data_IF_759287497115
#
_entry.id   IF_759287497115
#
_cell.length_a   1.000
_cell.length_b   1.000
_cell.length_c   1.000
_cell.angle_alpha   90.00
_cell.angle_beta   90.00
_cell.angle_gamma   90.00
#
_symmetry.space_group_name_H-M   'P 1'
#
loop_
_entity.id
_entity.type
_entity.pdbx_description
1 polymer ?
#
# COMPACT_ATOMS: atom_id res chain seq x y z
N UNK A 1 11.61 19.28 14.01
CA UNK A 1 11.77 17.88 13.71
C UNK A 1 10.91 16.84 14.44
N UNK A 2 10.52 17.41 15.63
CA UNK A 2 9.10 16.45 15.95
C UNK A 2 7.93 16.48 15.08
N UNK A 3 7.73 17.19 14.49
CA UNK A 3 6.45 17.55 13.33
C UNK A 3 6.50 16.14 12.29
N UNK A 4 7.86 16.31 11.12
CA UNK A 4 8.41 15.18 10.76
C UNK A 4 8.28 13.61 10.94
N UNK A 5 8.62 13.48 12.34
CA UNK A 5 8.53 12.11 13.07
C UNK A 5 7.48 11.88 13.29
N UNK A 6 6.67 12.63 13.60
CA UNK A 6 5.21 12.26 14.09
C UNK A 6 4.49 12.34 13.10
N UNK A 7 4.45 12.93 12.03
CA UNK A 7 3.79 12.32 10.66
C UNK A 7 4.23 11.01 9.89
N UNK A 8 4.93 10.99 9.85
CA UNK A 8 5.73 9.32 9.44
C UNK A 8 5.30 8.45 10.36
N UNK A 9 5.70 8.62 11.89
CA UNK A 9 4.69 7.53 12.94
C UNK A 9 2.94 7.78 12.62
N UNK A 10 2.81 8.70 12.43
CA UNK A 10 1.02 8.33 12.19
C UNK A 10 0.82 7.94 10.86
N UNK A 11 1.86 8.07 9.93
CA UNK A 11 1.25 6.91 8.45
C UNK A 11 1.56 5.56 8.19
N UNK A 12 2.80 5.58 9.32
CA UNK A 12 3.27 3.89 9.78
C UNK A 12 1.93 3.46 10.43
N UNK A 13 1.26 4.32 11.40
CA UNK A 13 0.37 3.30 12.40
C UNK A 13 -0.90 2.93 11.67
N UNK A 14 -1.28 4.44 10.80
CA UNK A 14 -2.70 3.98 9.82
C UNK A 14 -1.86 2.89 8.87
N UNK A 15 -0.96 2.94 8.16
CA UNK A 15 -0.62 1.78 7.14
C UNK A 15 -0.70 0.23 7.83
N UNK A 16 -0.55 0.26 9.04
CA UNK A 16 -0.35 -0.76 9.51
C UNK A 16 -1.59 -1.05 10.14
N UNK A 17 -2.15 -0.30 10.60
CA UNK A 17 -3.58 -0.62 11.14
C UNK A 17 -4.81 -0.95 9.54
N UNK A 18 -4.16 -0.17 8.69
CA UNK A 18 -4.55 -1.02 7.29
C UNK A 18 -4.07 -2.46 6.75
N UNK A 19 -3.40 -2.56 7.42
CA UNK A 19 -2.23 -4.06 6.69
C UNK A 19 -2.82 -5.13 7.75
N UNK A 20 -3.38 -4.74 9.06
CA UNK A 20 -3.46 -5.48 9.91
C UNK A 20 -5.00 -5.93 10.34
N UNK A 21 -5.68 -5.02 9.91
CA UNK A 21 -6.96 -5.20 9.69
C UNK A 21 -7.64 -5.93 8.41
N UNK A 22 -6.97 -5.53 7.53
CA UNK A 22 -7.24 -6.04 6.40
C UNK A 22 -7.29 -7.87 6.15
N UNK A 23 -8.23 -8.51 5.92
CA UNK A 23 -8.17 -9.77 5.26
C UNK A 23 -7.67 -10.42 3.94
N UNK A 24 -6.50 -10.39 3.89
CA UNK A 24 -5.79 -10.87 2.54
C UNK A 24 -6.12 -11.66 1.68
N UNK A 25 -6.04 -12.20 0.49
CA UNK A 25 -6.14 -13.65 -0.12
C UNK A 25 -4.90 -14.57 0.03
N UNK A 26 -4.76 -15.77 0.68
CA UNK A 26 -3.64 -16.15 0.80
C UNK A 26 -3.01 -16.21 -0.43
N UNK A 27 -1.65 -16.35 -0.89
CA UNK A 27 -1.09 -17.13 -2.05
C UNK A 27 -1.57 -18.69 -2.69
N UNK A 28 -1.72 -19.37 -1.68
CA UNK A 28 -2.24 -21.07 -2.29
C UNK A 28 -4.03 -20.50 -3.48
N UNK A 29 -4.37 -19.65 -3.40
CA UNK A 29 -5.17 -19.68 -4.12
C UNK A 29 -5.03 -19.19 -5.36
N UNK A 30 -3.38 -18.49 -5.48
CA UNK A 30 -3.07 -18.45 -7.15
C UNK A 30 -2.88 -19.60 -7.49
N UNK A 31 -3.25 -19.36 -8.92
CA UNK A 31 -2.43 -20.42 -9.77
C UNK A 31 -1.38 -20.52 -9.89
N UNK A 32 -0.96 -21.84 -10.26
CA UNK A 32 1.04 -22.08 -10.53
C UNK A 32 1.38 -20.47 -11.24
N UNK A 33 0.84 -20.16 -12.36
CA UNK A 33 0.65 -18.94 -13.38
C UNK A 33 1.10 -17.82 -12.57
N UNK A 34 0.00 -17.51 -12.14
CA UNK A 34 -0.31 -15.97 -11.01
C UNK A 34 0.68 -15.65 -10.01
N UNK A 35 0.89 -17.34 -9.33
CA UNK A 35 2.17 -17.36 -7.85
C UNK A 35 3.46 -17.17 -8.57
N UNK A 36 3.59 -17.43 -9.67
CA UNK A 36 4.95 -17.65 -10.71
C UNK A 36 5.15 -15.86 -11.30
N UNK A 37 3.90 -15.51 -11.37
CA UNK A 37 4.34 -13.83 -11.74
C UNK A 37 4.19 -12.62 -10.72
N UNK A 38 3.69 -13.04 -9.48
CA UNK A 38 4.12 -12.36 -8.45
C UNK A 38 5.56 -12.55 -7.47
N UNK A 39 5.61 -14.24 -7.80
CA UNK A 39 7.10 -14.43 -7.48
C UNK A 39 8.57 -13.43 -7.43
N UNK A 40 7.92 -12.89 -9.38
CA UNK A 40 9.06 -12.36 -10.18
C UNK A 40 8.67 -11.13 -9.86
N UNK A 41 7.70 -10.37 -9.78
CA UNK A 41 7.35 -8.98 -8.83
C UNK A 41 8.23 -8.98 -7.90
N UNK A 42 7.91 -9.49 -6.60
CA UNK A 42 8.52 -9.56 -5.46
C UNK A 42 10.22 -9.41 -5.70
N UNK A 43 10.77 -10.28 -6.10
CA UNK A 43 12.00 -10.64 -6.68
C UNK A 43 12.91 -9.10 -7.16
N UNK A 44 11.89 -8.68 -8.04
CA UNK A 44 12.24 -7.88 -8.94
C UNK A 44 11.92 -6.35 -7.81
N UNK A 45 11.22 -6.08 -7.14
CA UNK A 45 10.93 -5.32 -5.51
C UNK A 45 12.06 -5.17 -4.82
N UNK A 46 12.38 -6.51 -4.16
CA UNK A 46 13.52 -6.75 -3.69
C UNK A 46 14.95 -6.20 -4.00
N UNK A 47 15.08 -6.37 -4.96
CA UNK A 47 16.20 -6.00 -5.90
C UNK A 47 16.36 -4.43 -6.37
N UNK A 48 15.10 -4.22 -6.58
CA UNK A 48 15.11 -2.51 -6.42
C UNK A 48 14.71 -1.73 -5.09
N UNK A 49 14.50 -2.67 -4.02
CA UNK A 49 14.77 -1.78 -2.34
C UNK A 49 15.74 -1.92 -2.49
N UNK A 50 17.00 -3.14 -2.58
CA UNK A 50 18.22 -3.15 -2.08
C UNK A 50 19.41 -2.23 -2.39
N UNK A 51 19.01 -1.69 -3.82
CA UNK A 51 19.89 -0.84 -5.09
C UNK A 51 19.59 0.44 -4.30
N UNK A 52 18.47 0.86 -4.01
CA UNK A 52 17.97 2.53 -3.41
C UNK A 52 18.17 2.47 -1.90
N UNK A 53 18.91 1.43 -1.09
CA UNK A 53 19.19 1.40 0.22
C UNK A 53 20.74 2.04 0.06
N UNK A 54 21.22 0.96 -0.92
CA UNK A 54 22.50 1.16 -1.16
C UNK A 54 23.10 2.28 -1.32
N UNK A 55 22.39 3.10 -2.80
CA UNK A 55 22.28 4.32 -3.14
C UNK A 55 21.79 5.48 -2.15
N UNK A 56 20.85 5.45 -1.80
CA UNK A 56 20.73 6.18 -0.30
C UNK A 56 22.11 6.40 0.68
N UNK A 57 22.05 5.33 0.96
CA UNK A 57 24.13 5.03 1.76
C UNK A 57 25.04 5.93 1.41
N UNK A 58 25.21 6.09 0.00
CA UNK A 58 26.44 6.54 -0.73
C UNK A 58 25.52 8.15 -0.84
N UNK A 59 24.93 8.40 -1.03
CA UNK A 59 24.22 9.85 -1.00
C UNK A 59 24.77 10.35 0.58
N UNK A 60 24.31 9.72 1.98
CA UNK A 60 24.70 9.89 2.85
C UNK A 60 25.73 10.27 3.25
N UNK A 61 26.88 9.11 2.89
CA UNK A 61 28.27 9.27 2.69
C UNK A 61 28.80 10.08 2.22
N UNK A 62 28.49 10.76 0.65
CA UNK A 62 29.29 11.90 -0.02
C UNK A 62 28.08 13.37 1.11
N UNK A 63 27.65 13.39 1.48
CA UNK A 63 27.11 14.54 2.21
C UNK A 63 27.64 14.60 3.71
N UNK A 64 28.47 13.67 3.88
CA UNK A 64 29.29 14.02 5.21
C UNK A 64 30.03 14.16 5.58
N UNK A 65 31.19 13.97 3.65
CA UNK A 65 32.12 14.10 3.19
C UNK A 65 32.66 16.15 3.00
N UNK A 66 33.23 16.87 3.78
CA UNK A 66 33.11 18.41 3.81
C UNK A 66 33.65 19.00 2.40
N UNK A 67 32.89 19.99 2.08
CA UNK A 67 32.81 20.75 0.94
C UNK A 67 33.52 22.36 1.32
N UNK A 68 34.11 23.05 1.56
CA UNK A 68 34.96 24.44 1.87
C UNK A 68 33.47 25.45 1.17
N UNK A 69 33.04 24.93 0.51
CA UNK A 69 31.58 25.97 -0.10
C UNK A 69 30.66 25.56 0.62
N UNK A 70 30.14 24.78 1.95
CA UNK A 70 28.96 24.51 2.43
C UNK A 70 28.40 25.68 3.50
N UNK A 71 29.53 26.02 3.81
CA UNK A 71 29.75 27.67 4.44
C UNK A 71 29.05 28.53 3.80
N UNK A 72 28.88 28.48 2.36
CA UNK A 72 28.28 29.04 1.76
C UNK A 72 26.43 29.72 2.00
N UNK A 73 26.01 28.27 1.90
CA UNK A 73 25.14 27.87 1.57
C UNK A 73 24.13 27.48 3.38
N UNK A 74 25.16 27.20 4.22
CA UNK A 74 24.48 27.06 5.65
C UNK A 74 25.06 27.80 6.63
N UNK A 75 24.46 28.70 7.14
CA UNK A 75 24.70 29.51 8.04
C UNK A 75 24.95 29.19 9.25
N UNK A 76 24.32 28.12 9.78
CA UNK A 76 24.85 27.55 11.04
C UNK A 76 26.59 26.84 10.60
N UNK A 77 27.10 26.28 9.90
CA UNK A 77 28.44 26.61 9.86
C UNK A 77 29.20 27.62 9.36
N UNK A 78 28.86 28.50 8.90
CA UNK A 78 29.68 30.19 9.07
C UNK A 78 29.62 30.55 10.46
N UNK A 79 28.33 30.26 11.41
CA UNK A 79 28.50 30.96 13.11
C UNK A 79 29.83 29.88 13.47
N UNK A 80 29.39 28.65 13.46
CA UNK A 80 30.86 27.80 14.18
C UNK A 80 31.96 27.99 13.78
N UNK A 81 31.93 28.41 12.23
CA UNK A 81 33.62 28.76 11.68
C UNK A 81 34.27 30.22 12.82
N UNK A 82 32.62 31.30 13.00
CA UNK A 82 33.01 32.63 13.17
C UNK A 82 33.89 32.33 15.25
N UNK A 83 32.76 31.68 15.50
CA UNK A 83 33.11 31.74 16.95
C UNK A 83 33.43 30.13 17.67
N UNK A 84 33.66 29.35 17.04
CA UNK A 84 34.27 28.19 17.38
C UNK A 84 35.58 27.63 16.79
N UNK A 85 36.23 28.01 16.09
CA UNK A 85 37.15 28.19 14.88
C UNK A 85 38.08 26.74 15.64
N UNK A 86 38.52 26.85 17.07
CA UNK A 86 39.42 25.69 17.13
C UNK A 86 38.38 24.33 16.96
N UNK A 87 37.14 24.49 17.11
CA UNK A 87 36.48 22.87 17.29
C UNK A 87 36.01 23.09 16.25
N UNK A 88 35.69 23.97 15.06
CA UNK A 88 34.95 24.01 13.80
C UNK A 88 34.75 22.55 13.33
N UNK A 89 35.53 21.78 12.98
CA UNK A 89 35.67 20.81 12.87
C UNK A 89 34.64 19.47 13.35
N UNK A 90 34.31 19.34 14.44
CA UNK A 90 33.95 18.83 15.52
C UNK A 90 32.44 19.09 15.44
N UNK A 91 31.96 20.88 15.92
CA UNK A 91 30.78 20.97 15.57
C UNK A 91 30.35 20.67 14.22
N UNK A 92 30.95 21.09 13.14
CA UNK A 92 30.48 20.74 12.20
C UNK A 92 29.94 19.39 11.64
N UNK A 93 31.17 18.49 11.71
CA UNK A 93 30.45 16.88 11.90
C UNK A 93 29.67 16.60 12.60
N UNK A 94 29.07 16.57 13.70
CA UNK A 94 28.60 16.64 14.77
C UNK A 94 26.77 17.35 14.17
N UNK A 95 26.95 18.60 13.44
CA UNK A 95 25.71 18.64 12.74
C UNK A 95 25.34 18.26 11.65
N UNK A 96 26.07 17.31 10.95
CA UNK A 96 25.79 16.12 10.23
C UNK A 96 25.83 15.34 10.35
N UNK A 97 25.65 14.53 11.52
CA UNK A 97 25.02 13.40 12.15
C UNK A 97 23.70 13.10 12.14
N UNK A 98 22.60 14.19 12.21
CA UNK A 98 21.27 13.54 11.93
C UNK A 98 20.90 13.78 10.42
N UNK A 99 22.23 13.64 9.64
CA UNK A 99 21.43 13.97 8.41
C UNK A 99 21.55 12.23 8.09
N UNK A 100 22.17 10.94 8.73
CA UNK A 100 22.22 9.80 8.59
C UNK A 100 20.46 9.56 8.94
N UNK A 101 19.90 9.40 10.06
CA UNK A 101 18.88 8.95 10.35
C UNK A 101 17.77 9.62 9.44
N UNK A 102 17.67 10.79 9.34
CA UNK A 102 16.87 11.40 8.18
C UNK A 102 16.98 10.74 7.02
N UNK A 103 17.95 10.48 6.13
CA UNK A 103 17.98 9.91 4.60
C UNK A 103 17.60 8.45 4.60
N UNK A 104 17.71 7.98 6.08
CA UNK A 104 16.92 6.08 6.31
C UNK A 104 15.81 6.85 6.47
N UNK A 105 14.94 7.43 7.51
CA UNK A 105 13.41 7.60 7.44
C UNK A 105 12.86 8.03 5.96
N UNK A 106 13.88 8.87 5.17
CA UNK A 106 12.73 9.38 4.12
C UNK A 106 12.75 8.23 2.95
N UNK A 107 13.77 7.62 3.07
CA UNK A 107 13.71 6.11 2.13
C UNK A 107 12.90 4.87 2.76
N UNK A 108 12.70 4.73 3.53
CA UNK A 108 11.77 3.97 4.91
C UNK A 108 10.41 4.43 4.16
N UNK A 109 10.19 5.50 4.36
CA UNK A 109 7.96 6.03 3.83
C UNK A 109 8.48 5.73 2.87
N UNK A 110 9.22 5.56 1.38
CA UNK A 110 8.76 5.32 0.17
C UNK A 110 8.28 3.92 0.12
N UNK A 111 9.21 2.97 0.95
CA UNK A 111 9.69 1.76 0.68
C UNK A 111 8.08 1.14 1.01
N UNK A 112 7.74 1.72 2.32
CA UNK A 112 6.42 1.38 2.84
C UNK A 112 5.56 1.85 1.43
N UNK A 113 5.31 2.86 0.86
CA UNK A 113 3.99 3.12 0.07
C UNK A 113 4.71 2.12 -0.99
N UNK A 114 5.89 1.99 -1.58
CA UNK A 114 5.63 0.54 -2.94
C UNK A 114 5.41 -0.34 -2.31
N UNK A 115 5.91 -0.95 -0.65
CA UNK A 115 5.42 -2.31 -0.48
C UNK A 115 3.72 -2.41 -0.39
N UNK A 116 3.20 -1.78 0.21
CA UNK A 116 1.63 -1.05 -0.13
C UNK A 116 1.07 -1.14 -1.35
N UNK A 117 1.73 -0.53 -2.18
CA UNK A 117 0.92 -0.06 -3.47
C UNK A 117 1.22 -1.68 -4.37
N UNK A 118 2.41 -2.33 -3.98
CA UNK A 118 2.43 -3.64 -4.26
C UNK A 118 1.26 -4.63 -3.77
N UNK A 119 1.41 -4.65 -3.13
CA UNK A 119 0.52 -5.80 -1.85
C UNK A 119 -1.25 -5.27 -2.88
N UNK A 120 -1.36 -4.30 -2.98
CA UNK A 120 -2.54 -3.81 -3.67
C UNK A 120 -2.50 -4.51 -4.80
N UNK A 121 -1.93 -4.11 -5.34
CA UNK A 121 -1.50 -5.18 -7.00
C UNK A 121 -1.58 -6.08 -7.07
N UNK A 122 -0.97 -7.04 -6.11
CA UNK A 122 -1.08 -8.88 -5.95
C UNK A 122 -2.79 -8.93 -5.49
N UNK A 123 -3.61 -8.33 -5.02
CA UNK A 123 -4.87 -8.43 -4.61
C UNK A 123 -5.83 -8.38 -5.68
N UNK A 124 -5.47 -7.24 -6.36
CA UNK A 124 -6.22 -7.39 -7.71
C UNK A 124 -5.71 -8.36 -8.79
N UNK A 125 -4.63 -9.02 -8.45
CA UNK A 125 -4.32 -9.88 -9.70
C UNK A 125 -5.09 -11.44 -9.24
N UNK A 126 -4.94 -11.88 -7.72
CA UNK A 126 -5.75 -12.60 -7.44
C UNK A 126 -7.47 -12.77 -7.46
N UNK A 127 -7.99 -11.37 -7.61
CA UNK A 127 -9.22 -11.38 -7.40
C UNK A 127 -9.31 -11.31 -9.20
N UNK A 128 -9.18 -10.88 -9.99
CA UNK A 128 -9.03 -10.97 -11.14
C UNK A 128 -8.88 -12.73 -11.48
N UNK A 129 -8.06 -13.68 -11.04
CA UNK A 129 -7.77 -14.99 -11.00
C UNK A 129 -9.09 -15.67 -11.02
N UNK A 130 -9.48 -15.10 -9.95
CA UNK A 130 -10.86 -16.03 -8.98
C UNK A 130 -12.05 -15.64 -10.12
N UNK A 131 -12.51 -14.18 -10.80
CA UNK A 131 -12.91 -14.05 -11.71
C UNK A 131 -13.17 -15.04 -13.02
N UNK A 132 -11.65 -15.08 -13.07
CA UNK A 132 -11.41 -15.93 -15.06
C UNK A 132 -11.87 -17.68 -14.33
N UNK A 133 -11.81 -18.10 -13.18
CA UNK A 133 -11.93 -19.24 -12.86
C UNK A 133 -13.52 -19.14 -12.58
N UNK A 134 -14.30 -18.56 -12.61
CA UNK A 134 -16.03 -18.60 -11.92
C UNK A 134 -16.37 -18.74 -13.56
N UNK A 135 -15.77 -17.86 -14.38
CA UNK A 135 -16.35 -17.46 -15.73
C UNK A 135 -15.98 -18.89 -16.15
N UNK A 136 -15.11 -19.78 -16.52
CA UNK A 136 -14.15 -21.03 -16.85
C UNK A 136 -15.17 -22.23 -16.36
N UNK A 137 -15.59 -22.35 -14.71
CA UNK A 137 -16.61 -23.01 -15.11
C UNK A 137 -18.14 -22.97 -15.23
N UNK A 138 -18.23 -21.77 -15.28
CA UNK A 138 -19.33 -21.13 -15.97
C UNK A 138 -19.53 -21.71 -17.39
N UNK A 139 -18.79 -22.08 -18.41
CA UNK A 139 -17.89 -22.29 -19.85
C UNK A 139 -18.84 -24.02 -20.03
N UNK A 140 -17.76 -24.63 -18.70
CA UNK A 140 -17.98 -26.22 -18.92
C UNK A 140 -19.05 -26.56 -18.55
N UNK A 141 -20.06 -25.84 -18.15
CA UNK A 141 -21.46 -26.43 -17.19
C UNK A 141 -23.07 -25.72 -18.57
N UNK A 142 -23.92 -26.49 -18.98
CA UNK A 142 -25.06 -26.43 -19.84
C UNK A 142 -25.37 -24.94 -19.12
N UNK A 143 -25.92 -24.05 -20.43
CA UNK A 143 -25.87 -23.20 -19.96
C UNK A 143 -27.63 -22.81 -19.24
N UNK A 144 -28.45 -23.44 -18.93
CA UNK A 144 -29.81 -23.58 -18.73
C UNK A 144 -29.78 -24.29 -17.55
N UNK A 145 -28.52 -24.90 -16.84
CA UNK A 145 -29.22 -25.90 -15.80
C UNK A 145 -27.68 -24.74 -14.86
N UNK A 146 -27.26 -24.13 -15.05
CA UNK A 146 -26.30 -22.99 -14.16
C UNK A 146 -26.93 -22.30 -13.46
N UNK A 147 -28.30 -22.00 -13.40
CA UNK A 147 -29.25 -21.39 -12.31
C UNK A 147 -29.42 -22.02 -11.11
N UNK A 148 -29.57 -23.82 -11.53
CA UNK A 148 -30.00 -24.58 -10.74
C UNK A 148 -29.01 -25.58 -9.83
N UNK A 149 -27.67 -25.30 -10.65
CA UNK A 149 -26.88 -26.23 -10.13
C UNK A 149 -26.56 -25.51 -8.60
N UNK A 150 -26.60 -25.98 -7.31
CA UNK A 150 -26.60 -25.46 -6.31
C UNK A 150 -25.23 -25.54 -5.19
N UNK A 151 -24.30 -26.35 -6.02
CA UNK A 151 -22.78 -26.19 -6.11
C UNK A 151 -22.14 -24.83 -6.10
N UNK A 152 -22.34 -24.71 -7.64
CA UNK A 152 -21.72 -23.63 -8.34
C UNK A 152 -22.55 -22.07 -7.80
N UNK A 153 -23.68 -22.20 -7.40
CA UNK A 153 -24.34 -21.28 -6.75
C UNK A 153 -23.92 -20.60 -5.56
N UNK A 154 -23.51 -21.93 -4.73
CA UNK A 154 -23.07 -21.69 -3.06
C UNK A 154 -21.33 -20.66 -3.22
N UNK A 155 -20.92 -21.22 -4.51
CA UNK A 155 -19.58 -21.19 -4.42
C UNK A 155 -19.76 -19.69 -5.26
N UNK A 156 -20.37 -18.94 -5.71
CA UNK A 156 -20.32 -17.55 -6.45
C UNK A 156 -20.99 -17.26 -5.22
N UNK A 157 -22.12 -17.35 -4.14
CA UNK A 157 -22.11 -16.60 -2.90
C UNK A 157 -21.45 -16.13 -1.94
N UNK A 158 -20.11 -17.04 -1.88
CA UNK A 158 -19.32 -17.20 -1.07
C UNK A 158 -18.06 -16.35 -1.26
N UNK A 159 -18.04 -16.61 -2.46
CA UNK A 159 -17.13 -15.41 -3.18
C UNK A 159 -16.98 -14.42 -3.40
N UNK A 160 -18.57 -14.27 -3.61
CA UNK A 160 -18.90 -12.60 -3.44
C UNK A 160 -19.02 -12.42 -2.21
N UNK A 161 -19.81 -12.89 -0.74
CA UNK A 161 -19.20 -12.63 0.83
C UNK A 161 -18.09 -12.29 0.93
N UNK A 162 -16.96 -12.87 0.53
CA UNK A 162 -15.69 -12.90 0.91
C UNK A 162 -14.84 -11.50 0.20
N UNK A 163 -15.37 -11.12 -1.13
CA UNK A 163 -15.06 -10.03 -1.77
C UNK A 163 -15.78 -8.94 -1.17
N UNK A 164 -16.94 -8.91 -0.86
CA UNK A 164 -17.80 -7.68 -0.38
C UNK A 164 -16.88 -7.35 1.48
N UNK A 165 -16.93 -8.45 2.09
CA UNK A 165 -16.01 -8.27 3.40
C UNK A 165 -14.89 -7.55 3.07
N UNK A 166 -13.81 -7.82 2.35
CA UNK A 166 -12.76 -7.37 1.89
C UNK A 166 -13.06 -6.20 1.27
N UNK A 167 -13.61 -5.71 0.37
CA UNK A 167 -14.04 -4.49 -0.09
C UNK A 167 -13.85 -3.79 1.36
N UNK A 168 -15.32 -3.68 1.64
CA UNK A 168 -16.17 -2.91 3.02
C UNK A 168 -14.22 -2.34 3.76
N UNK A 169 -13.37 -3.98 3.91
CA UNK A 169 -12.33 -3.54 5.17
C UNK A 169 -11.17 -2.54 4.19
N UNK A 170 -11.12 -2.79 2.92
CA UNK A 170 -9.98 -1.82 2.33
C UNK A 170 -10.57 -0.33 1.61
N UNK A 171 -11.53 -0.20 2.28
CA UNK A 171 -12.46 1.21 1.66
C UNK A 171 -11.69 2.23 2.51
N UNK A 172 -10.87 2.76 1.74
CA UNK A 172 -10.20 4.02 2.70
C UNK A 172 -9.20 4.71 0.82
N UNK A 173 -9.34 4.30 -0.45
CA UNK A 173 -8.42 4.40 -1.46
C UNK A 173 -9.26 4.16 -2.70
N UNK A 174 -9.39 5.74 -3.22
CA UNK A 174 -10.67 6.19 -4.60
C UNK A 174 -9.80 5.44 -5.30
N UNK A 175 -8.74 4.80 -5.93
CA UNK A 175 -7.84 3.71 -6.93
C UNK A 175 -8.86 2.41 -7.28
N UNK A 176 -8.23 2.06 -5.66
CA UNK A 176 -9.15 1.01 -5.72
C UNK A 176 -10.36 0.50 -5.83
N UNK A 177 -11.24 1.23 -5.42
CA UNK A 177 -12.87 0.84 -5.60
C UNK A 177 -12.99 1.04 -6.95
N UNK A 178 -12.23 1.69 -7.95
CA UNK A 178 -12.06 1.46 -9.46
C UNK A 178 -11.64 0.39 -10.29
N UNK A 179 -10.55 -0.16 -9.74
CA UNK A 179 -10.21 -1.55 -9.56
C UNK A 179 -10.95 -2.69 -9.40
N UNK A 180 -11.48 -2.54 -7.67
CA UNK A 180 -12.32 -3.61 -7.53
C UNK A 180 -13.63 -3.18 -8.72
N UNK A 181 -14.64 -2.68 -8.89
CA UNK A 181 -15.45 -2.03 -10.06
C UNK A 181 -14.82 -2.70 -11.63
N UNK A 182 -13.57 -2.59 -12.14
CA UNK A 182 -13.42 -3.06 -13.31
C UNK A 182 -13.43 -4.82 -12.98
N UNK A 183 -13.13 -5.27 -11.70
CA UNK A 183 -12.81 -6.81 -11.73
C UNK A 183 -14.07 -7.51 -11.44
N UNK A 184 -15.41 -6.37 -10.99
CA UNK A 184 -17.16 -7.00 -10.63
C UNK A 184 -17.20 -6.95 -11.96
N UNK A 185 -17.11 -6.17 -12.79
CA UNK A 185 -17.72 -6.23 -14.69
C UNK A 185 -17.46 -6.94 -15.43
N UNK A 186 -16.00 -7.83 -14.70
CA UNK A 186 -15.66 -8.95 -15.68
C UNK A 186 -16.58 -10.23 -15.31
N UNK A 187 -17.55 -10.20 -14.47
CA UNK A 187 -17.71 -11.51 -14.18
C UNK A 187 -19.27 -11.97 -15.18
N UNK A 188 -19.52 -13.18 -15.86
CA UNK A 188 -20.70 -13.43 -16.22
C UNK A 188 -22.00 -13.16 -15.57
N UNK A 189 -22.43 -11.98 -14.63
CA UNK A 189 -23.72 -12.22 -13.48
C UNK A 189 -24.77 -12.81 -14.34
N UNK A 190 -25.11 -12.69 -15.46
CA UNK A 190 -26.07 -12.77 -16.02
C UNK A 190 -26.50 -13.99 -16.01
N UNK A 191 -25.94 -15.19 -16.01
CA UNK A 191 -25.55 -16.75 -15.53
C UNK A 191 -26.06 -16.98 -14.33
N UNK A 192 -26.18 -16.29 -13.20
CA UNK A 192 -26.32 -16.19 -11.85
C UNK A 192 -27.65 -16.70 -11.39
N UNK A 193 -28.32 -16.80 -10.15
CA UNK A 193 -29.82 -17.05 -10.07
C UNK A 193 -30.37 -15.72 -9.27
N UNK A 194 -31.26 -15.48 -8.62
CA UNK A 194 -31.84 -14.19 -7.94
C UNK A 194 -31.06 -13.98 -7.34
N UNK A 195 -30.70 -15.00 -6.26
CA UNK A 195 -30.05 -14.27 -4.68
C UNK A 195 -28.59 -13.39 -5.41
N UNK A 196 -28.08 -14.50 -5.54
CA UNK A 196 -26.75 -13.79 -6.24
C UNK A 196 -26.18 -12.49 -6.85
N UNK A 197 -27.16 -12.06 -8.20
CA UNK A 197 -27.59 -11.39 -8.75
C UNK A 197 -27.75 -9.83 -7.50
N UNK A 198 -28.58 -10.15 -6.64
CA UNK A 198 -28.80 -9.49 -5.70
C UNK A 198 -27.84 -8.96 -5.12
N UNK A 199 -26.58 -9.60 -4.39
CA UNK A 199 -25.83 -9.67 -4.03
C UNK A 199 -24.94 -9.12 -5.15
N UNK A 200 -24.72 -9.46 -6.14
CA UNK A 200 -23.85 -9.03 -6.77
C UNK A 200 -24.00 -7.51 -7.23
N UNK A 201 -25.55 -7.02 -7.29
CA UNK A 201 -25.59 -5.40 -7.71
C UNK A 201 -25.54 -4.62 -6.09
N UNK A 202 -25.63 -4.83 -5.01
CA UNK A 202 -25.21 -4.23 -3.88
C UNK A 202 -23.37 -4.00 -3.67
N UNK A 203 -22.81 -5.31 -3.95
CA UNK A 203 -21.24 -5.02 -4.41
C UNK A 203 -20.96 -4.10 -5.12
N UNK A 204 -21.66 -4.13 -6.51
CA UNK A 204 -21.57 -3.20 -7.66
C UNK A 204 -21.80 -2.14 -6.81
N UNK A 205 -22.97 -1.70 -6.67
CA UNK A 205 -23.42 -0.19 -6.16
C UNK A 205 -22.34 0.34 -5.41
N UNK A 206 -21.82 -0.62 -4.18
CA UNK A 206 -20.81 -0.42 -3.31
C UNK A 206 -19.65 0.10 -3.54
N UNK A 207 -19.19 -0.30 -5.09
CA UNK A 207 -17.66 -0.13 -5.41
C UNK A 207 -17.85 0.94 -6.61
N UNK A 208 -18.97 1.15 -7.04
CA UNK A 208 -19.51 2.47 -7.73
C UNK A 208 -19.06 3.54 -6.85
N UNK A 209 -19.53 3.84 -5.86
CA UNK A 209 -19.14 4.39 -4.96
C UNK A 209 -18.14 5.27 -4.24
N UNK A 210 -17.53 5.88 -5.25
CA UNK A 210 -15.59 6.63 -4.76
C UNK A 210 -15.34 7.13 -3.43
N UNK A 211 -15.14 6.21 -2.72
CA UNK A 211 -14.89 6.61 -1.38
C UNK A 211 -13.74 7.86 -1.24
N UNK A 212 -14.49 9.44 -1.10
CA UNK A 212 -13.64 10.18 -0.42
C UNK A 212 -13.21 10.03 0.90
N UNK A 213 -11.75 10.15 1.02
CA UNK A 213 -11.34 10.20 2.52
C UNK A 213 -11.45 11.66 2.48
N UNK A 214 -13.08 11.71 3.92
CA UNK A 214 -12.95 12.85 4.35
C UNK A 214 -12.36 12.48 5.38
N UNK A 215 -10.91 13.75 5.13
CA UNK A 215 -10.08 13.85 6.18
C UNK A 215 -11.01 15.18 7.18
N UNK A 216 -11.20 14.57 7.96
CA UNK A 216 -12.41 15.37 9.27
C UNK A 216 -11.25 16.42 9.48
N UNK A 217 -11.57 17.60 9.27
CA UNK A 217 -10.77 18.70 10.08
C UNK A 217 -10.93 18.62 11.80
N UNK A 218 -11.75 17.75 12.34
CA UNK A 218 -11.85 17.06 13.68
C UNK A 218 -11.66 16.24 14.20
N UNK A 219 -11.05 15.04 13.11
CA UNK A 219 -10.10 14.19 13.58
C UNK A 219 -8.69 14.18 13.25
N UNK A 220 -8.44 15.65 12.95
CA UNK A 220 -6.91 15.67 13.49
C UNK A 220 -6.55 14.98 14.59
N UNK A 221 -5.53 14.38 14.77
CA UNK A 221 -5.39 13.88 16.26
C UNK A 221 -5.23 14.35 16.76
N UNK A 222 -6.04 13.40 18.19
CA UNK A 222 -5.93 14.25 19.55
C UNK A 222 -4.65 14.04 19.98
N UNK A 223 -3.80 15.15 19.30
CA UNK A 223 -2.13 15.18 20.64
C UNK A 223 -2.19 15.14 21.99
N UNK A 224 -3.28 15.76 22.15
CA UNK A 224 -3.28 15.94 23.84
C UNK A 224 -3.60 14.75 24.96
N UNK A 225 -3.55 12.91 24.34
CA UNK A 225 -2.78 12.62 25.13
C UNK A 225 -1.67 11.92 25.02
N UNK A 226 -0.75 13.02 25.19
CA UNK A 226 0.15 12.55 24.94
C UNK A 226 1.45 13.24 25.81
N UNK A 227 0.73 14.42 26.88
CA UNK A 227 1.03 15.37 27.75
C UNK A 227 -0.02 14.86 29.15
N UNK A 228 0.52 13.94 29.89
CA UNK A 228 0.44 14.21 30.91
C UNK A 228 1.61 12.42 31.46
#
# INVERSE_FOLDING_TARGET
MKLATSSILGMSDVLYNLLENSEFLYLNVAGGEIFEKIKRECRLLTIFVIVNTILSTCCIILLLIFDEKDKDYYLLFALIEKYFSEYKDIFCFLCRLPHIPLAVTMSASCHQMIYFCTHIKFQIYLQKNLATRINQLSENLEENNLMYEENYQRQILSNLQINYHRQVKLVGIEDLSMAGFQALHDFKWYNWNKQNKRAYLIILIFSMIPFKIQVSPNKALNYRLGLS
#
